data_IF_474531094010
#
_entry.id   IF_474531094010
#
_cell.length_a   1.000
_cell.length_b   1.000
_cell.length_c   1.000
_cell.angle_alpha   90.00
_cell.angle_beta   90.00
_cell.angle_gamma   90.00
#
_symmetry.space_group_name_H-M   'P 1'
#
loop_
_entity.id
_entity.type
_entity.pdbx_description
1 polymer ?
#
# COMPACT_ATOMS: atom_id res chain seq x y z
N UNK A 1 48.50 -49.35 -30.77
CA UNK A 1 48.35 -47.77 -30.10
C UNK A 1 47.26 -47.26 -30.46
N UNK A 2 46.59 -47.35 -31.45
CA UNK A 2 45.41 -46.55 -32.15
C UNK A 2 43.70 -46.97 -31.19
N UNK A 3 44.13 -48.01 -30.65
CA UNK A 3 43.03 -48.43 -30.05
C UNK A 3 42.93 -47.83 -28.77
N UNK A 4 44.07 -47.43 -27.78
CA UNK A 4 43.71 -46.79 -26.68
C UNK A 4 43.93 -45.14 -26.62
N UNK A 5 43.90 -44.84 -28.31
CA UNK A 5 43.64 -43.45 -28.26
C UNK A 5 41.78 -43.15 -28.61
N UNK A 6 41.55 -44.22 -29.17
CA UNK A 6 40.36 -44.18 -29.33
C UNK A 6 39.30 -43.97 -27.73
N UNK A 7 39.84 -44.67 -26.86
CA UNK A 7 39.41 -45.15 -25.92
C UNK A 7 39.27 -43.65 -24.99
N UNK A 8 40.48 -43.30 -25.04
CA UNK A 8 40.91 -41.60 -24.43
C UNK A 8 39.88 -41.00 -24.90
N UNK A 9 39.94 -40.47 -26.20
CA UNK A 9 38.70 -39.73 -27.21
C UNK A 9 37.12 -39.92 -26.23
N UNK A 10 36.44 -41.37 -26.45
CA UNK A 10 35.24 -42.02 -25.86
C UNK A 10 35.07 -41.46 -24.16
N UNK A 11 36.25 -41.86 -23.45
CA UNK A 11 35.96 -40.90 -22.02
C UNK A 11 35.55 -39.43 -21.97
N UNK A 12 36.55 -38.90 -22.83
CA UNK A 12 36.66 -37.45 -22.01
C UNK A 12 35.15 -36.69 -22.79
N UNK A 13 34.50 -37.16 -23.94
CA UNK A 13 33.35 -36.72 -24.52
C UNK A 13 32.13 -37.06 -23.78
N UNK A 14 31.82 -38.16 -22.44
CA UNK A 14 30.86 -38.22 -21.29
C UNK A 14 30.98 -37.53 -20.39
N UNK A 15 32.15 -36.48 -20.06
CA UNK A 15 32.41 -35.69 -18.95
C UNK A 15 32.36 -34.10 -19.10
N UNK A 16 31.73 -33.86 -20.39
CA UNK A 16 30.91 -32.58 -20.71
C UNK A 16 29.53 -32.85 -20.64
N UNK A 17 28.91 -33.81 -20.24
CA UNK A 17 27.29 -33.26 -19.86
C UNK A 17 27.25 -32.26 -19.34
N UNK A 18 26.80 -30.86 -19.70
CA UNK A 18 26.51 -30.07 -18.88
C UNK A 18 25.53 -30.48 -18.21
N UNK A 19 25.69 -30.43 -16.79
CA UNK A 19 25.09 -30.84 -15.37
C UNK A 19 23.60 -29.69 -15.87
N UNK A 20 22.36 -30.01 -16.01
CA UNK A 20 21.30 -29.14 -16.44
C UNK A 20 21.33 -29.20 -14.99
N UNK A 21 21.33 -27.80 -14.69
CA UNK A 21 21.02 -26.86 -13.63
C UNK A 21 19.92 -26.96 -13.70
N UNK A 22 18.98 -28.27 -12.71
CA UNK A 22 17.63 -28.43 -12.55
C UNK A 22 17.21 -27.27 -11.63
N UNK A 23 16.46 -26.27 -12.46
CA UNK A 23 15.96 -24.95 -11.86
C UNK A 23 14.97 -25.30 -11.26
N UNK A 24 15.43 -25.51 -9.52
CA UNK A 24 14.94 -26.00 -8.20
C UNK A 24 13.67 -25.24 -8.37
N UNK A 25 12.77 -26.41 -8.59
CA UNK A 25 10.84 -26.18 -8.51
C UNK A 25 10.80 -24.91 -7.42
N UNK A 26 10.67 -24.19 -7.66
CA UNK A 26 10.29 -23.03 -6.93
C UNK A 26 8.94 -23.04 -6.39
N UNK A 27 8.12 -22.73 -5.36
CA UNK A 27 8.91 -22.93 -4.00
C UNK A 27 9.02 -24.39 -3.50
N UNK A 28 9.99 -24.46 -2.56
CA UNK A 28 10.24 -26.27 -2.27
C UNK A 28 9.99 -26.42 -0.83
N UNK A 29 9.75 -24.85 0.09
CA UNK A 29 9.80 -24.75 1.17
C UNK A 29 8.80 -23.75 1.58
N UNK A 30 8.20 -23.74 3.12
CA UNK A 30 7.35 -22.57 3.12
C UNK A 30 7.88 -20.78 2.47
N UNK A 31 6.68 -20.24 2.01
CA UNK A 31 6.90 -19.13 1.94
C UNK A 31 6.93 -18.14 2.82
N UNK A 32 7.44 -16.83 3.39
CA UNK A 32 7.01 -15.91 4.74
C UNK A 32 6.81 -14.88 4.25
N UNK A 33 5.19 -14.66 4.42
CA UNK A 33 5.17 -13.19 3.77
C UNK A 33 4.50 -12.21 4.98
N UNK A 34 5.86 -11.26 5.13
CA UNK A 34 6.17 -10.04 5.83
C UNK A 34 5.02 -9.22 5.87
N UNK A 35 3.98 -8.66 6.58
CA UNK A 35 3.49 -7.74 7.38
C UNK A 35 3.92 -6.46 8.00
N UNK A 36 4.33 -5.29 7.33
CA UNK A 36 4.89 -4.30 8.50
C UNK A 36 4.11 -3.64 9.25
N UNK A 37 2.78 -4.11 9.41
CA UNK A 37 1.91 -3.59 10.17
C UNK A 37 1.18 -4.54 11.29
N UNK A 38 0.46 -3.69 12.04
CA UNK A 38 -0.43 -4.68 12.86
C UNK A 38 -1.58 -5.75 12.16
N UNK A 39 -1.81 -6.80 13.36
CA UNK A 39 -2.92 -7.64 12.90
C UNK A 39 -4.63 -6.81 12.87
N UNK A 40 -5.23 -7.13 11.63
CA UNK A 40 -6.72 -6.52 11.38
C UNK A 40 -6.84 -5.28 10.60
N UNK A 41 -5.26 -4.71 10.05
CA UNK A 41 -5.66 -3.90 9.36
C UNK A 41 -6.30 -4.50 7.85
N UNK A 42 -6.18 -3.54 6.70
CA UNK A 42 -6.42 -3.56 5.67
C UNK A 42 -5.15 -4.17 4.58
N UNK A 43 -3.77 -4.59 5.17
CA UNK A 43 -2.48 -5.00 5.00
C UNK A 43 -2.72 -6.54 5.30
N UNK A 44 -2.78 -6.55 6.56
CA UNK A 44 -3.40 -7.66 7.08
C UNK A 44 -3.94 -8.93 6.45
N UNK A 45 -5.59 -8.16 6.15
CA UNK A 45 -6.41 -8.64 5.68
C UNK A 45 -6.20 -9.68 4.09
N UNK A 46 -5.98 -8.32 3.61
CA UNK A 46 -5.25 -8.61 1.78
C UNK A 46 -4.32 -9.69 1.69
N UNK A 47 -3.09 -9.54 2.91
CA UNK A 47 -2.12 -10.74 2.77
C UNK A 47 -2.54 -12.17 3.48
N UNK A 48 -3.20 -12.52 4.11
CA UNK A 48 -3.94 -13.24 4.45
C UNK A 48 -5.28 -13.84 3.68
N UNK A 49 -5.75 -13.31 2.63
CA UNK A 49 -6.42 -13.43 2.07
C UNK A 49 -5.70 -13.76 0.22
N UNK A 50 -4.67 -13.44 0.32
CA UNK A 50 -3.60 -13.59 -0.86
C UNK A 50 -2.56 -15.57 -0.03
N UNK A 51 -2.27 -15.55 0.99
CA UNK A 51 -1.67 -16.29 1.59
C UNK A 51 -2.55 -17.70 1.80
N UNK A 52 -3.94 -17.60 1.68
CA UNK A 52 -4.55 -19.09 1.81
C UNK A 52 -4.33 -19.22 0.11
N UNK A 53 -4.85 -18.09 -0.85
CA UNK A 53 -5.09 -18.50 -2.59
C UNK A 53 -3.36 -19.58 -3.03
N UNK A 54 -2.46 -18.62 -2.53
CA UNK A 54 -0.83 -19.34 -3.09
C UNK A 54 -0.27 -20.49 -2.17
N UNK A 55 -0.50 -20.46 -0.93
CA UNK A 55 -0.70 -22.19 -0.26
C UNK A 55 -1.22 -23.00 -0.99
N UNK A 56 -2.57 -22.96 -1.87
CA UNK A 56 -3.65 -23.73 -2.50
C UNK A 56 -2.46 -24.12 -3.91
N UNK A 57 -2.31 -23.23 -4.25
CA UNK A 57 -1.95 -22.40 -6.01
C UNK A 57 -0.36 -22.81 -6.32
N UNK A 58 0.68 -22.90 -4.90
CA UNK A 58 1.90 -23.28 -5.12
C UNK A 58 2.47 -24.59 -4.41
N UNK A 59 1.11 -25.22 -3.82
CA UNK A 59 1.55 -26.43 -2.82
C UNK A 59 3.08 -26.26 -1.72
N UNK A 60 2.90 -24.93 -1.33
CA UNK A 60 3.80 -24.73 0.11
C UNK A 60 2.96 -23.62 1.11
N UNK A 61 2.96 -24.03 1.78
CA UNK A 61 2.58 -22.88 3.02
C UNK A 61 3.06 -21.92 2.89
N UNK A 62 2.07 -20.58 3.10
CA UNK A 62 2.52 -18.84 2.92
C UNK A 62 2.18 -19.01 3.97
N UNK A 63 3.31 -18.50 4.73
CA UNK A 63 3.26 -17.90 6.35
C UNK A 63 3.25 -16.24 6.64
N UNK A 64 1.67 -15.89 7.33
CA UNK A 64 1.97 -14.13 7.32
C UNK A 64 2.60 -13.93 8.42
N UNK A 65 3.27 -13.23 8.55
CA UNK A 65 4.21 -12.84 9.61
C UNK A 65 3.90 -11.00 9.72
N UNK A 66 3.63 -10.83 11.25
CA UNK A 66 2.95 -9.38 11.21
C UNK A 66 4.34 -9.01 12.27
N UNK A 67 4.80 -7.61 11.34
CA UNK A 67 6.19 -7.19 11.79
C UNK A 67 6.02 -5.44 12.36
N UNK A 68 4.76 -5.21 12.81
CA UNK A 68 4.88 -3.52 12.96
C UNK A 68 6.11 -3.29 13.68
N UNK A 69 6.40 -1.73 13.38
CA UNK A 69 7.21 -0.48 13.92
C UNK A 69 7.72 0.48 13.56
N UNK A 70 7.54 1.89 13.54
CA UNK A 70 8.68 2.98 12.43
C UNK A 70 7.21 2.79 11.10
N UNK A 71 6.05 2.99 11.49
CA UNK A 71 5.57 3.13 10.19
C UNK A 71 5.56 2.26 9.18
N UNK A 72 6.17 1.01 9.35
CA UNK A 72 6.09 -0.33 8.55
C UNK A 72 8.35 -0.32 8.09
N UNK A 73 8.14 0.36 8.69
CA UNK A 73 10.19 0.38 8.43
C UNK A 73 10.67 -0.83 8.87
N UNK A 74 10.91 -0.88 10.05
CA UNK A 74 11.39 -2.03 10.68
C UNK A 74 10.45 -3.76 9.72
N UNK A 75 10.07 -3.70 9.43
CA UNK A 75 9.09 -4.83 8.65
C UNK A 75 9.75 -5.10 7.57
N UNK A 76 9.58 -3.87 6.83
CA UNK A 76 10.59 -3.38 5.38
C UNK A 76 12.26 -3.69 5.07
N UNK A 77 12.72 -3.14 6.25
CA UNK A 77 13.94 -3.73 6.87
C UNK A 77 14.24 -4.91 6.47
N UNK A 78 13.90 -5.39 7.51
CA UNK A 78 13.68 -7.06 7.64
C UNK A 78 13.24 -7.57 6.37
N UNK A 79 12.82 -7.41 5.63
CA UNK A 79 12.20 -7.90 4.24
C UNK A 79 13.87 -7.75 2.62
N UNK A 80 14.07 -6.57 2.73
CA UNK A 80 14.94 -5.99 2.29
C UNK A 80 16.91 -6.35 2.54
N UNK A 81 16.64 -7.04 3.59
CA UNK A 81 18.24 -7.79 3.98
C UNK A 81 18.04 -9.16 3.99
N UNK A 82 16.40 -9.62 3.40
CA UNK A 82 16.28 -10.76 3.48
C UNK A 82 17.30 -11.42 2.03
N UNK A 83 17.39 -13.31 2.22
CA UNK A 83 18.07 -13.77 0.81
C UNK A 83 17.19 -13.15 -0.26
N UNK A 84 17.75 -13.03 -1.39
CA UNK A 84 16.98 -13.06 -2.62
C UNK A 84 16.74 -14.07 -3.79
N UNK A 85 16.08 -15.27 -3.01
CA UNK A 85 15.49 -16.35 -2.96
C UNK A 85 13.92 -16.33 -3.46
N UNK A 86 12.66 -15.77 -3.08
CA UNK A 86 11.49 -15.34 -3.31
C UNK A 86 10.68 -16.18 -2.22
N UNK A 87 11.31 -16.97 -1.15
CA UNK A 87 10.98 -17.18 0.19
C UNK A 87 10.35 -16.21 1.27
N UNK A 88 11.05 -14.99 1.18
CA UNK A 88 10.78 -13.85 2.32
C UNK A 88 10.04 -12.42 0.97
N UNK A 89 8.54 -12.80 1.15
CA UNK A 89 7.72 -11.41 0.45
C UNK A 89 6.87 -10.22 1.79
N UNK A 90 7.27 -9.21 1.21
CA UNK A 90 6.74 -8.04 1.84
C UNK A 90 5.36 -7.54 1.64
N UNK A 91 4.19 -7.51 2.27
CA UNK A 91 2.82 -6.93 2.08
C UNK A 91 3.71 -5.08 2.06
N UNK A 92 3.32 -3.98 0.59
CA UNK A 92 3.64 -3.09 0.98
C UNK A 92 2.20 -2.17 0.56
N UNK A 93 2.48 -0.68 1.15
CA UNK A 93 1.47 0.16 0.57
C UNK A 93 2.15 1.39 0.46
N UNK A 94 1.54 2.41 0.08
CA UNK A 94 1.77 3.47 -0.14
C UNK A 94 2.72 4.62 0.66
N UNK A 95 2.61 3.72 2.63
CA UNK A 95 3.78 3.99 3.31
C UNK A 95 5.15 4.25 3.01
N UNK A 96 5.51 3.05 2.16
CA UNK A 96 7.00 2.89 1.31
C UNK A 96 7.22 3.97 0.68
N UNK A 97 6.45 4.57 0.21
CA UNK A 97 7.21 5.79 -0.62
C UNK A 97 6.85 7.53 0.32
N UNK A 98 5.97 7.04 1.23
CA UNK A 98 6.18 8.26 1.47
C UNK A 98 7.25 8.59 3.05
N UNK A 99 7.52 7.16 3.55
CA UNK A 99 8.86 7.26 4.69
C UNK A 99 10.10 7.71 4.27
N UNK A 100 10.65 7.77 3.18
CA UNK A 100 11.63 8.78 3.03
C UNK A 100 11.55 10.06 2.60
N UNK A 101 10.19 10.19 2.65
CA UNK A 101 10.32 11.90 2.97
C UNK A 101 10.15 12.32 4.17
N UNK A 102 9.64 11.94 4.87
CA UNK A 102 9.75 11.98 6.80
C UNK A 102 11.34 11.22 7.28
N UNK A 103 11.17 10.29 7.24
CA UNK A 103 12.33 9.39 8.09
C UNK A 103 13.89 9.19 7.12
N UNK A 104 14.89 8.98 7.94
CA UNK A 104 15.93 8.36 7.83
C UNK A 104 15.82 6.91 7.52
N UNK A 105 15.77 6.07 6.54
CA UNK A 105 15.64 4.43 6.60
C UNK A 105 16.88 4.14 6.66
N UNK A 106 16.92 2.61 7.03
CA UNK A 106 18.40 1.81 7.15
C UNK A 106 18.14 1.13 5.51
N UNK A 107 17.28 1.32 4.56
CA UNK A 107 17.50 1.08 3.59
C UNK A 107 16.88 2.21 2.06
N UNK A 108 17.40 1.73 0.74
CA UNK A 108 17.57 2.82 -0.13
C UNK A 108 16.05 2.19 -0.69
N UNK A 109 15.31 2.93 -0.63
CA UNK A 109 13.80 2.88 -1.32
C UNK A 109 13.58 2.80 -2.22
N UNK A 110 14.45 3.34 -3.25
CA UNK A 110 14.27 2.54 -4.95
C UNK A 110 14.62 1.69 -5.00
N UNK A 111 15.69 1.05 -4.42
CA UNK A 111 16.92 -0.06 -4.94
C UNK A 111 16.88 -1.47 -4.10
N UNK A 112 16.03 -1.22 -2.93
CA UNK A 112 16.06 -2.29 -1.58
C UNK A 112 15.15 -3.51 -1.98
N UNK A 113 14.39 -3.26 -2.80
CA UNK A 113 12.96 -3.97 -3.11
C UNK A 113 12.48 -4.62 -4.53
N UNK A 114 12.70 -5.31 -4.98
CA UNK A 114 12.23 -5.83 -6.11
C UNK A 114 10.16 -5.89 -6.25
N UNK A 115 9.72 -5.23 -6.93
CA UNK A 115 8.16 -5.08 -6.42
C UNK A 115 7.73 -6.30 -7.39
N UNK A 116 6.74 -7.25 -6.97
CA UNK A 116 5.94 -8.24 -7.84
C UNK A 116 4.92 -7.81 -8.36
N UNK A 117 4.25 -7.46 -7.56
CA UNK A 117 2.78 -6.90 -8.43
C UNK A 117 2.08 -5.70 -7.38
N UNK A 118 1.45 -4.89 -8.08
CA UNK A 118 0.35 -3.62 -7.17
C UNK A 118 -0.39 -4.61 -7.51
N UNK A 119 -1.55 -4.87 -6.42
CA UNK A 119 -2.85 -5.44 -6.25
C UNK A 119 -4.07 -4.53 -6.20
N UNK A 120 -4.34 -3.39 -5.55
CA UNK A 120 -4.97 -2.67 -5.36
C UNK A 120 -4.61 -1.62 -4.90
N UNK A 121 -5.71 -0.74 -4.33
CA UNK A 121 -5.79 0.37 -3.81
C UNK A 121 -7.02 0.45 -2.67
N UNK A 122 -6.97 1.30 -1.32
CA UNK A 122 -7.72 2.12 -0.79
C UNK A 122 -8.25 3.54 -0.88
N UNK A 123 -8.97 4.08 -1.35
CA UNK A 123 -9.24 5.65 -1.24
C UNK A 123 -9.77 6.00 0.09
N UNK A 124 -9.23 7.01 0.11
CA UNK A 124 -10.03 7.75 1.70
C UNK A 124 -11.06 8.60 1.57
N UNK A 125 -12.25 8.73 2.16
CA UNK A 125 -13.29 9.55 2.30
C UNK A 125 -12.79 10.56 3.33
N UNK A 126 -13.24 11.75 2.34
CA UNK A 126 -12.97 13.17 3.75
C UNK A 126 -14.80 12.95 3.74
N UNK A 127 -14.55 13.20 5.68
CA UNK A 127 -15.48 12.64 6.45
C UNK A 127 -16.12 13.22 7.46
N UNK A 128 -17.33 13.81 7.60
CA UNK A 128 -17.37 14.57 9.09
C UNK A 128 -18.25 13.77 9.87
N UNK A 129 -18.04 14.35 11.76
CA UNK A 129 -19.18 13.53 12.02
C UNK A 129 -20.30 14.74 12.67
N UNK A 130 -21.05 14.37 13.52
CA UNK A 130 -22.22 14.88 13.90
C UNK A 130 -22.14 16.61 14.42
N UNK A 131 -21.44 16.52 14.92
CA UNK A 131 -20.85 17.80 15.95
C UNK A 131 -19.92 19.20 14.66
N UNK A 132 -20.20 18.95 12.86
CA UNK A 132 -19.88 19.62 12.48
C UNK A 132 -21.10 19.42 11.06
N UNK A 133 -22.23 20.70 11.11
CA UNK A 133 -23.52 20.14 10.37
C UNK A 133 -23.05 21.11 9.36
N UNK A 134 -22.09 20.20 8.08
CA UNK A 134 -21.93 20.54 7.02
C UNK A 134 -22.26 19.31 6.32
N UNK A 135 -23.09 19.89 4.80
CA UNK A 135 -23.27 19.00 3.79
C UNK A 135 -21.86 18.34 2.57
N UNK A 136 -21.28 19.59 1.91
CA UNK A 136 -20.25 19.23 1.21
C UNK A 136 -19.02 19.94 1.23
N UNK A 137 -18.05 20.01 1.24
CA UNK A 137 -16.87 20.01 0.96
C UNK A 137 -16.50 21.53 0.73
N UNK A 138 -17.80 21.98 -0.01
CA UNK A 138 -17.77 23.86 -0.25
C UNK A 138 -17.99 24.74 1.56
N UNK A 139 -19.17 23.56 2.03
CA UNK A 139 -19.50 23.87 3.33
C UNK A 139 -18.14 23.95 4.65
N UNK A 140 -18.00 22.90 4.36
CA UNK A 140 -16.76 22.40 5.18
C UNK A 140 -15.40 23.79 5.04
N UNK A 141 -15.14 24.08 3.89
CA UNK A 141 -14.31 25.64 3.60
C UNK A 141 -14.67 26.55 3.72
N UNK A 142 -16.03 27.01 3.83
CA UNK A 142 -16.72 27.97 4.78
C UNK A 142 -16.71 28.31 6.04
N UNK A 143 -16.74 27.07 6.60
CA UNK A 143 -16.75 26.73 8.14
C UNK A 143 -15.39 27.16 8.76
N UNK A 144 -14.02 26.69 8.61
CA UNK A 144 -12.35 26.67 7.74
C UNK A 144 -12.32 28.02 7.70
N UNK A 145 -13.15 28.94 6.62
CA UNK A 145 -12.72 30.27 6.29
C UNK A 145 -13.52 30.66 7.59
N UNK A 146 -14.51 30.97 8.35
CA UNK A 146 -15.24 31.76 9.16
C UNK A 146 -14.19 31.34 10.57
N UNK A 147 -13.92 30.17 10.95
CA UNK A 147 -13.36 30.20 12.25
C UNK A 147 -11.82 29.00 11.39
N UNK A 148 -10.82 30.46 11.18
CA UNK A 148 -9.63 29.89 10.99
C UNK A 148 -9.08 28.86 12.19
N UNK A 149 -8.64 28.12 12.04
CA UNK A 149 -7.21 27.04 12.97
C UNK A 149 -8.38 26.26 13.82
N UNK A 150 -10.01 26.40 13.94
CA UNK A 150 -10.75 25.79 15.27
C UNK A 150 -11.41 24.45 14.18
N UNK A 151 -11.42 24.75 12.92
CA UNK A 151 -11.84 22.90 12.53
C UNK A 151 -10.64 22.34 12.82
N UNK A 152 -10.58 20.87 13.80
CA UNK A 152 -9.79 20.01 13.87
C UNK A 152 -10.38 19.07 12.88
N UNK A 153 -8.78 18.75 11.89
CA UNK A 153 -8.74 17.58 11.27
C UNK A 153 -8.12 16.40 12.09
N UNK A 154 -8.68 15.10 12.41
CA UNK A 154 -8.07 13.97 13.23
C UNK A 154 -7.49 13.30 11.76
N UNK A 155 -6.48 13.11 12.05
CA UNK A 155 -5.37 12.11 10.99
C UNK A 155 -4.85 11.11 12.41
N UNK A 156 -3.72 9.75 11.11
CA UNK A 156 -2.94 9.25 11.94
C UNK A 156 -1.65 9.59 10.84
N UNK A 157 -0.41 9.24 10.96
CA UNK A 157 1.04 9.05 10.81
C UNK A 157 0.53 8.33 9.31
N UNK A 158 1.86 8.40 8.68
CA UNK A 158 1.53 8.18 7.56
C UNK A 158 1.11 8.98 6.12
N UNK A 159 0.19 8.04 5.42
CA UNK A 159 -0.30 7.98 4.90
C UNK A 159 -1.75 8.91 4.86
N UNK A 160 -2.33 8.80 5.77
CA UNK A 160 -3.72 9.75 6.67
C UNK A 160 -3.04 11.43 6.47
N UNK A 161 -1.79 11.48 7.02
CA UNK A 161 -1.14 12.85 7.26
C UNK A 161 -0.84 13.42 6.09
N UNK A 162 -0.08 12.79 5.04
CA UNK A 162 0.23 13.46 4.03
C UNK A 162 -1.23 13.42 3.18
N UNK A 163 -1.98 13.10 2.82
CA UNK A 163 -3.35 13.03 2.33
C UNK A 163 -4.04 14.64 3.23
N UNK A 164 -4.29 14.44 4.24
CA UNK A 164 -4.72 15.51 5.13
C UNK A 164 -3.90 16.59 4.83
N UNK A 165 -2.19 17.31 4.65
CA UNK A 165 -1.94 18.12 4.74
C UNK A 165 -1.64 18.06 3.22
N UNK A 166 -1.95 17.68 2.12
CA UNK A 166 -2.02 17.62 0.82
C UNK A 166 -3.66 18.62 0.72
N UNK A 167 -4.84 18.00 1.33
CA UNK A 167 -5.86 18.72 1.44
C UNK A 167 -5.81 20.13 2.21
N UNK A 168 -5.08 20.29 3.39
CA UNK A 168 -4.80 21.55 4.01
C UNK A 168 -3.83 22.76 2.44
N UNK A 169 -3.05 22.16 1.77
CA UNK A 169 -2.24 23.16 1.21
C UNK A 169 -3.40 23.42 0.33
N UNK A 170 -4.18 22.59 -0.48
CA UNK A 170 -4.82 23.03 -1.67
C UNK A 170 -6.09 23.50 -1.70
N UNK A 171 -6.44 23.37 -0.44
CA UNK A 171 -7.69 24.35 0.04
C UNK A 171 -7.19 25.63 0.31
N UNK A 172 -6.00 26.04 0.53
CA UNK A 172 -5.67 27.36 1.63
C UNK A 172 -6.17 27.86 2.54
N UNK A 173 -7.23 26.46 3.42
CA UNK A 173 -7.81 27.20 4.63
C UNK A 173 -6.52 26.76 5.77
N UNK A 174 -7.07 27.52 6.55
CA UNK A 174 -6.40 26.93 8.22
C UNK A 174 -7.23 25.78 9.18
N UNK A 175 -6.79 24.93 9.21
CA UNK A 175 -7.30 23.92 10.01
C UNK A 175 -6.06 23.36 11.52
N UNK A 176 -7.09 23.05 12.57
CA UNK A 176 -6.26 22.15 13.42
C UNK A 176 -5.75 21.12 13.04
N UNK A 177 -4.81 20.11 12.42
CA UNK A 177 -4.53 18.94 12.44
C UNK A 177 -4.03 18.39 13.97
N UNK A 178 -4.53 17.37 14.29
CA UNK A 178 -4.50 16.49 15.65
C UNK A 178 -3.85 15.14 14.97
N UNK A 179 -2.72 14.59 15.65
CA UNK A 179 -2.26 12.97 15.31
C UNK A 179 -2.48 11.63 15.77
N UNK A 180 -3.45 11.35 15.27
CA UNK A 180 -3.84 9.99 16.61
C UNK A 180 -2.51 8.67 16.31
N UNK A 181 -3.12 7.86 16.98
CA UNK A 181 -1.80 6.25 17.09
C UNK A 181 -2.47 5.71 15.83
N UNK A 182 -3.06 5.88 15.14
CA UNK A 182 -4.35 5.43 14.14
C UNK A 182 -4.87 5.47 13.96
N UNK A 183 -5.94 5.44 12.25
CA UNK A 183 -6.93 5.70 11.75
C UNK A 183 -8.09 5.55 12.44
N UNK A 184 -8.02 4.06 13.40
CA UNK A 184 -9.50 3.73 13.28
C UNK A 184 -10.22 5.03 14.80
N UNK A 185 -9.00 4.88 15.67
CA UNK A 185 -9.41 6.30 16.93
C UNK A 185 -9.36 7.44 16.42
N UNK A 186 -8.75 7.94 15.55
CA UNK A 186 -9.22 9.02 14.79
C UNK A 186 -10.38 9.21 14.13
N UNK A 187 -11.15 8.11 13.55
CA UNK A 187 -12.67 8.02 12.94
C UNK A 187 -13.21 7.76 13.97
N UNK A 188 -13.47 7.51 15.20
CA UNK A 188 -14.10 7.19 16.33
C UNK A 188 -14.26 9.29 16.97
N UNK A 189 -13.37 9.22 17.54
CA UNK A 189 -13.49 10.99 18.17
C UNK A 189 -14.21 11.92 16.82
N UNK A 190 -14.25 11.07 16.01
CA UNK A 190 -15.20 12.13 14.49
C UNK A 190 -16.08 12.14 14.88
N UNK A 191 -16.90 10.57 15.51
CA UNK A 191 -18.25 9.96 15.45
C UNK A 191 -18.63 11.05 16.87
N UNK A 192 -17.48 10.38 18.15
CA UNK A 192 -17.76 11.18 19.06
C UNK A 192 -17.95 12.74 19.01
N UNK A 193 -17.69 13.13 18.07
CA UNK A 193 -18.16 14.53 18.39
C UNK A 193 -16.67 15.38 18.85
N UNK A 194 -15.54 14.48 18.82
CA UNK A 194 -14.17 15.25 19.46
C UNK A 194 -13.81 15.95 18.76
N UNK A 195 -13.56 15.68 17.68
CA UNK A 195 -12.94 16.16 16.63
C UNK A 195 -13.91 16.27 14.94
N UNK A 196 -13.56 17.09 14.17
CA UNK A 196 -14.91 17.75 13.23
C UNK A 196 -14.96 16.63 11.91
N UNK A 197 -13.72 16.44 11.38
CA UNK A 197 -13.73 15.82 10.30
C UNK A 197 -12.21 14.66 10.40
N UNK A 198 -12.32 13.68 9.41
CA UNK A 198 -11.44 13.24 8.88
C UNK A 198 -11.25 12.38 7.88
N UNK A 199 -9.91 12.13 7.12
CA UNK A 199 -9.73 11.11 5.93
C UNK A 199 -9.99 9.77 6.18
N UNK A 200 -11.01 9.49 6.38
CA UNK A 200 -11.36 7.93 6.85
C UNK A 200 -11.26 6.83 6.08
N UNK A 201 -9.53 5.93 5.91
CA UNK A 201 -10.14 4.64 5.58
C UNK A 201 -11.31 4.51 4.52
N UNK A 202 -11.44 3.35 3.65
CA UNK A 202 -12.70 3.43 2.95
C UNK A 202 -13.48 2.03 3.97
N UNK A 203 -12.56 0.64 3.79
CA UNK A 203 -12.73 -0.03 4.43
C UNK A 203 -13.38 -0.27 5.82
N UNK A 204 -12.71 0.79 6.91
CA UNK A 204 -13.48 0.87 7.85
C UNK A 204 -14.74 1.87 8.35
N UNK A 205 -14.51 3.03 7.59
CA UNK A 205 -15.52 3.89 7.43
C UNK A 205 -17.01 3.50 6.47
N UNK A 206 -17.15 2.35 6.00
CA UNK A 206 -18.40 1.98 5.15
C UNK A 206 -19.30 1.83 5.88
N UNK A 207 -19.29 1.02 7.20
CA UNK A 207 -20.35 0.73 8.08
C UNK A 207 -21.19 2.32 8.72
N UNK A 208 -20.31 3.06 8.81
CA UNK A 208 -20.29 4.23 10.04
C UNK A 208 -20.76 5.51 8.76
N UNK A 209 -20.72 5.55 7.52
CA UNK A 209 -21.46 6.14 6.25
C UNK A 209 -22.59 4.96 6.65
N UNK A 210 -22.85 3.98 6.08
CA UNK A 210 -23.87 3.53 5.72
C UNK A 210 -24.92 3.79 7.22
N UNK A 211 -24.42 3.74 8.15
CA UNK A 211 -25.48 3.99 9.70
C UNK A 211 -25.38 5.25 9.89
N UNK A 212 -25.59 6.30 9.08
CA UNK A 212 -25.42 7.82 9.14
C UNK A 212 -24.38 8.34 10.65
N UNK A 213 -23.53 7.51 10.95
CA UNK A 213 -22.50 8.25 12.10
C UNK A 213 -21.61 9.34 11.70
N UNK A 214 -21.31 8.67 10.64
CA UNK A 214 -20.23 9.44 9.26
C UNK A 214 -21.03 10.01 8.61
N UNK A 215 -20.57 11.23 7.85
CA UNK A 215 -21.18 11.76 6.47
C UNK A 215 -19.76 11.94 5.72
N UNK A 216 -19.97 11.39 4.79
CA UNK A 216 -18.86 11.61 3.56
C UNK A 216 -19.06 12.73 2.64
N UNK A 217 -18.33 13.29 2.38
CA UNK A 217 -17.82 14.71 1.97
C UNK A 217 -17.39 14.57 0.40
N UNK A 218 -16.70 13.88 0.29
CA UNK A 218 -15.81 13.67 -1.04
C UNK A 218 -14.65 12.11 -0.40
N UNK A 219 -14.38 11.59 -1.56
CA UNK A 219 -13.46 11.13 -1.79
C UNK A 219 -12.07 11.42 -2.44
N UNK A 220 -10.43 10.82 -2.29
CA UNK A 220 -9.56 11.11 -2.11
C UNK A 220 -8.73 10.89 -3.37
N UNK A 221 -9.72 10.18 -4.05
CA UNK A 221 -9.06 9.78 -5.80
C UNK A 221 -9.44 10.80 -6.77
N UNK A 222 -8.64 10.45 -8.47
CA UNK A 222 -9.23 11.76 -9.28
C UNK A 222 -10.77 10.88 -9.96
N UNK A 223 -11.12 9.60 -9.41
CA UNK A 223 -12.38 8.92 -10.25
C UNK A 223 -13.31 8.52 -8.44
N UNK A 224 -14.83 8.77 -8.93
CA UNK A 224 -15.63 8.27 -7.83
C UNK A 224 -15.12 7.35 -7.74
N UNK A 225 -15.54 6.51 -6.34
CA UNK A 225 -15.62 5.18 -5.76
C UNK A 225 -16.58 4.52 -6.60
N UNK A 226 -16.87 3.30 -7.19
CA UNK A 226 -17.98 2.79 -7.77
C UNK A 226 -18.90 2.50 -6.42
N UNK A 227 -18.50 1.98 -5.09
CA UNK A 227 -19.66 1.36 -4.01
C UNK A 227 -19.99 2.73 -3.61
N UNK A 228 -19.59 4.30 -3.95
CA UNK A 228 -20.37 5.68 -3.70
C UNK A 228 -20.25 6.43 -4.24
N UNK A 229 -21.17 6.55 -5.94
CA UNK A 229 -21.15 6.70 -6.82
C UNK A 229 -21.62 8.11 -6.48
N UNK A 230 -22.44 8.38 -5.65
CA UNK A 230 -23.07 9.72 -5.05
C UNK A 230 -22.13 10.59 -4.20
N UNK A 231 -21.18 9.87 -3.64
CA UNK A 231 -19.67 10.85 -3.26
C UNK A 231 -18.83 11.56 -4.34
N UNK A 232 -18.62 12.41 -4.22
CA UNK A 232 -17.81 13.38 -5.66
C UNK A 232 -16.16 13.24 -5.17
N UNK A 233 -15.56 13.41 -6.21
CA UNK A 233 -14.40 13.19 -6.06
C UNK A 233 -13.91 14.85 -4.96
N UNK A 234 -12.44 14.94 -4.39
CA UNK A 234 -12.33 16.06 -4.03
C UNK A 234 -11.93 17.14 -5.05
N UNK A 235 -11.41 16.58 -6.28
CA UNK A 235 -11.11 17.70 -7.58
C UNK A 235 -12.54 17.75 -8.11
N UNK A 236 -13.30 17.04 -8.10
CA UNK A 236 -15.10 18.02 -8.73
C UNK A 236 -15.45 18.88 -7.73
N UNK A 237 -15.08 18.76 -6.23
CA UNK A 237 -15.35 20.15 -5.41
C UNK A 237 -14.73 21.19 -5.37
N UNK A 238 -13.39 20.93 -6.52
CA UNK A 238 -12.70 22.45 -6.65
C UNK A 238 -11.43 22.25 -5.89
N UNK A 239 -11.35 21.08 -5.04
CA UNK A 239 -9.79 20.90 -4.38
C UNK A 239 -9.39 20.00 -5.74
N UNK A 240 -8.43 21.13 -6.84
CA UNK A 240 -8.02 20.80 -7.99
C UNK A 240 -6.86 19.98 -8.18
N UNK A 241 -6.09 18.95 -8.79
CA UNK A 241 -5.38 18.05 -8.53
C UNK A 241 -5.42 17.09 -7.22
N UNK A 242 -6.07 16.84 -6.31
CA UNK A 242 -5.97 15.91 -5.50
C UNK A 242 -6.11 14.72 -5.90
N UNK A 243 -5.07 13.98 -5.73
CA UNK A 243 -4.91 12.89 -5.84
C UNK A 243 -4.25 12.01 -4.45
N UNK A 244 -5.19 10.99 -3.10
CA UNK A 244 -4.64 10.45 -2.12
C UNK A 244 -4.91 9.15 -2.64
N UNK A 245 -4.21 7.90 -3.23
CA UNK A 245 -4.87 6.54 -2.74
C UNK A 245 -3.70 5.94 -2.19
N UNK A 246 -4.15 5.08 -1.29
CA UNK A 246 -3.87 3.97 -0.58
C UNK A 246 -3.20 2.58 -1.34
N UNK A 247 -2.03 2.97 -2.10
CA UNK A 247 -1.91 1.63 -2.76
C UNK A 247 -1.36 0.59 -1.85
N UNK A 248 -1.70 -1.07 -2.29
CA UNK A 248 -0.99 -1.96 -2.12
C UNK A 248 -0.61 -3.17 -3.12
N UNK A 249 0.62 -3.70 -2.23
CA UNK A 249 1.66 -4.24 -3.61
C UNK A 249 2.59 -5.28 -2.46
N UNK A 250 2.82 -6.30 -3.64
CA UNK A 250 3.98 -7.69 -3.13
C UNK A 250 4.92 -6.95 -3.62
N UNK A 251 6.13 -7.47 -2.80
CA UNK A 251 7.56 -7.30 -3.20
C UNK A 251 8.77 -7.89 -2.37
N UNK A 252 9.72 -8.77 -2.92
CA UNK A 252 11.23 -9.32 -2.58
C UNK A 252 11.83 -8.54 -2.32
N UNK A 253 12.96 -9.09 -1.80
CA UNK A 253 14.20 -8.64 -1.81
C UNK A 253 15.08 -8.27 -3.04
N UNK A 254 15.83 -7.31 -3.84
CA UNK A 254 16.09 -6.94 -4.81
C UNK A 254 17.14 -8.02 -5.15
N UNK A 255 17.39 -9.01 -6.58
CA UNK A 255 18.12 -9.43 -6.87
C UNK A 255 17.54 -11.06 -7.12
N UNK A 256 15.87 -11.31 -6.37
CA UNK A 256 15.48 -12.30 -6.46
C UNK A 256 15.26 -12.54 -8.64
N UNK A 257 15.63 -13.93 -8.58
CA UNK A 257 15.25 -14.63 -9.82
C UNK A 257 14.34 -14.10 -10.59
N UNK A 258 14.28 -13.28 -11.87
CA UNK A 258 13.37 -12.96 -12.50
C UNK A 258 11.93 -13.76 -12.83
N UNK A 259 12.36 -15.05 -12.75
CA UNK A 259 11.27 -16.12 -13.04
C UNK A 259 10.24 -16.34 -11.90
N UNK A 260 11.37 -16.27 -10.70
CA UNK A 260 10.87 -16.65 -9.59
C UNK A 260 9.27 -15.25 -8.98
N UNK A 261 10.18 -14.11 -9.46
CA UNK A 261 9.00 -13.07 -9.84
C UNK A 261 7.86 -12.74 -10.33
N UNK A 262 8.15 -13.47 -11.45
CA UNK A 262 7.24 -13.41 -12.60
C UNK A 262 6.12 -14.63 -12.43
N UNK A 263 6.38 -15.61 -11.98
CA UNK A 263 5.84 -16.88 -11.38
C UNK A 263 4.96 -16.34 -10.25
N UNK A 264 5.12 -15.50 -9.29
CA UNK A 264 4.65 -14.81 -8.21
C UNK A 264 3.62 -13.87 -9.20
N UNK A 265 4.09 -13.45 -9.76
CA UNK A 265 3.33 -11.97 -10.66
C UNK A 265 1.69 -12.98 -11.08
N UNK A 266 2.30 -13.51 -11.97
CA UNK A 266 0.99 -14.39 -12.96
C UNK A 266 0.10 -15.19 -11.76
N UNK A 267 0.33 -15.67 -10.74
CA UNK A 267 -0.56 -16.11 -9.69
C UNK A 267 -1.09 -15.08 -8.50
N UNK A 268 -0.64 -14.07 -8.54
CA UNK A 268 -1.30 -13.17 -7.97
C UNK A 268 -1.91 -11.88 -8.45
N UNK A 269 -1.74 -11.67 -9.76
CA UNK A 269 -2.91 -10.68 -11.23
C UNK A 269 -4.30 -11.96 -11.02
N UNK A 270 -3.69 -13.31 -11.23
CA UNK A 270 -5.00 -14.31 -11.33
C UNK A 270 -5.79 -14.28 -10.31
N UNK A 271 -5.56 -14.62 -9.31
CA UNK A 271 -5.99 -14.25 -8.01
C UNK A 271 -7.05 -12.77 -7.82
N UNK A 272 -6.11 -11.86 -7.64
CA UNK A 272 -7.03 -10.52 -7.68
C UNK A 272 -7.68 -10.13 -8.96
N UNK A 273 -7.78 -11.10 -10.00
CA UNK A 273 -8.60 -10.34 -11.38
C UNK A 273 -9.99 -11.17 -11.45
N UNK A 274 -9.93 -12.29 -10.02
CA UNK A 274 -10.76 -13.16 -10.14
C UNK A 274 -12.18 -12.83 -10.44
N UNK A 275 -13.23 -12.81 -10.88
CA UNK A 275 -14.68 -12.17 -10.43
C UNK A 275 -14.78 -12.39 -8.56
N UNK A 276 -14.87 -13.55 -8.34
CA UNK A 276 -15.32 -13.68 -6.64
C UNK A 276 -13.92 -12.22 -5.85
N UNK A 277 -13.10 -12.22 -6.38
CA UNK A 277 -11.62 -11.52 -5.22
C UNK A 277 -12.23 -9.73 -5.77
N UNK A 278 -12.89 -9.68 -6.93
CA UNK A 278 -13.62 -8.25 -7.26
C UNK A 278 -14.82 -7.79 -6.46
N UNK A 279 -15.72 -9.08 -6.46
CA UNK A 279 -16.70 -8.46 -5.61
C UNK A 279 -16.14 -8.41 -4.33
N UNK A 280 -15.23 -9.13 -3.73
CA UNK A 280 -14.59 -8.94 -1.95
C UNK A 280 -14.04 -8.22 -1.91
N UNK A 281 -13.09 -6.97 -2.97
CA UNK A 281 -12.22 -6.24 -2.74
C UNK A 281 -13.57 -4.57 -2.82
N UNK A 282 -14.64 -5.09 -3.72
CA UNK A 282 -15.50 -4.06 -4.17
C UNK A 282 -16.28 -3.91 -2.67
N UNK A 283 -16.98 -4.93 -2.27
CA UNK A 283 -17.51 -4.99 -0.75
C UNK A 283 -16.52 -4.43 0.40
N UNK A 284 -15.52 -4.46 0.29
CA UNK A 284 -14.45 -3.88 1.29
C UNK A 284 -14.25 -2.29 1.05
N UNK A 285 -14.51 -1.77 0.24
CA UNK A 285 -14.06 -0.78 -0.74
C UNK A 285 -13.09 -0.28 -1.15
N UNK A 286 -12.43 -1.77 -1.75
CA UNK A 286 -10.68 -1.45 -2.16
C UNK A 286 -11.02 -1.69 -3.67
N UNK A 287 -10.45 -1.08 -4.54
CA UNK A 287 -10.49 -1.07 -5.87
C UNK A 287 -9.40 -1.99 -6.33
N UNK A 288 -9.35 -2.99 -7.29
CA UNK A 288 -8.13 -4.24 -8.05
C UNK A 288 -7.93 -2.65 -8.85
N UNK A 289 -6.03 -2.49 -8.69
CA UNK A 289 -5.35 -1.71 -9.59
C UNK A 289 -3.98 -2.64 -9.65
N UNK A 290 -3.99 -3.69 -10.90
CA UNK A 290 -3.13 -4.69 -10.88
C UNK A 290 -1.63 -3.93 -11.76
N UNK A 291 -0.88 -3.54 -11.26
CA UNK A 291 0.71 -3.52 -11.84
C UNK A 291 1.74 -4.26 -12.03
N UNK A 292 2.41 -4.53 -12.74
CA UNK A 292 3.96 -5.36 -13.38
C UNK A 292 4.58 -4.87 -12.53
N UNK A 293 5.93 -5.63 -12.31
CA UNK A 293 7.32 -5.19 -11.83
C UNK A 293 7.73 -4.09 -12.58
N UNK A 294 7.52 -4.04 -13.81
CA UNK A 294 8.05 -2.65 -14.57
C UNK A 294 7.61 -1.87 -14.57
N UNK A 295 6.11 -1.98 -14.07
CA UNK A 295 5.54 -0.03 -14.04
C UNK A 295 5.61 -0.06 -12.60
N UNK A 296 6.08 -1.05 -11.46
CA UNK A 296 6.47 -0.23 -10.02
C UNK A 296 7.61 0.56 -10.26
N UNK A 297 8.70 -0.41 -11.01
CA UNK A 297 9.67 0.46 -11.15
C UNK A 297 9.85 2.02 -11.37
N UNK A 298 8.35 2.20 -12.25
CA UNK A 298 8.41 3.82 -13.03
C UNK A 298 7.94 4.69 -11.71
N UNK A 299 6.65 3.72 -11.29
CA UNK A 299 5.62 4.41 -10.21
C UNK A 299 6.19 5.18 -8.70
N UNK A 300 7.54 3.89 -8.07
CA UNK A 300 7.72 4.03 -6.78
C UNK A 300 8.78 5.57 -6.82
N UNK A 301 9.78 6.10 -7.76
CA UNK A 301 10.21 7.34 -7.67
C UNK A 301 9.71 8.35 -7.90
N UNK A 302 8.46 8.29 -8.71
CA UNK A 302 7.50 9.70 -9.61
C UNK A 302 6.81 9.56 -8.01
N UNK A 303 5.79 8.37 -6.94
CA UNK A 303 5.55 8.70 -5.89
C UNK A 303 6.45 9.07 -5.00
N UNK A 304 7.48 9.17 -4.24
CA UNK A 304 8.38 9.64 -3.25
C UNK A 304 8.82 11.02 -4.05
N UNK A 305 8.96 11.41 -5.42
CA UNK A 305 9.09 12.56 -6.15
C UNK A 305 7.79 13.73 -5.53
N UNK A 306 6.42 12.95 -5.59
CA UNK A 306 5.22 13.59 -5.57
C UNK A 306 4.93 14.14 -4.15
N UNK A 307 5.42 12.90 -2.71
CA UNK A 307 5.59 13.23 -2.08
C UNK A 307 6.10 14.28 -1.18
N UNK A 308 7.56 14.06 -1.80
CA UNK A 308 8.31 15.06 -1.42
C UNK A 308 7.94 16.52 -1.74
N UNK A 309 7.78 16.88 -2.53
CA UNK A 309 6.85 18.15 -2.85
C UNK A 309 5.40 18.29 -2.33
N UNK A 310 4.77 17.37 -2.06
CA UNK A 310 3.39 17.88 -0.51
C UNK A 310 4.27 17.93 0.77
N UNK A 311 5.29 17.31 1.12
CA UNK A 311 5.83 17.43 2.34
C UNK A 311 6.47 18.74 2.58
N UNK A 312 6.92 19.31 1.30
CA UNK A 312 7.60 20.73 1.55
C UNK A 312 6.89 21.56 1.07
N UNK A 313 5.65 21.58 0.96
CA UNK A 313 4.48 23.07 0.64
C UNK A 313 3.69 22.73 1.62
N UNK A 314 3.32 21.58 2.56
CA UNK A 314 2.49 21.83 3.71
C UNK A 314 3.85 22.08 5.21
N UNK A 315 4.66 22.52 4.79
CA UNK A 315 6.14 22.58 6.12
C UNK A 315 5.75 21.26 6.74
N UNK A 316 5.92 20.02 6.51
CA UNK A 316 6.01 18.87 7.48
C UNK A 316 7.49 18.81 7.82
N UNK A 317 7.28 18.31 9.26
CA UNK A 317 8.96 18.31 9.45
C UNK A 317 9.17 16.83 9.67
N UNK A 318 10.88 17.28 9.26
CA UNK A 318 11.63 15.87 8.63
C UNK A 318 12.13 15.72 10.51
N UNK A 319 11.54 14.09 10.70
CA UNK A 319 12.43 13.25 11.56
C UNK A 319 14.40 13.55 11.07
N UNK A 320 15.27 14.34 11.05
CA UNK A 320 16.35 14.21 10.83
C UNK A 320 16.68 13.94 12.61
N UNK A 321 17.09 12.71 12.65
CA UNK A 321 18.18 12.00 13.57
C UNK A 321 19.37 11.52 13.30
#
# INVERSE_FOLDING_TARGET
MISRLISALVASLVALSPAAASAQAYPTKPIRLIVPFSPGGTNDILARMLATHLTERLGQTMIVDNRPGFQGVLGTDLAAKAAPDGYILLMVSSAYTMNPVLLKLPYDPIHAMEFVARIGASFLILSVGPSLPVNSVKDLLAEAKRRPGEIVLSTSGGFMHFATALFASLSKEKFNIVLYKGGFPAMMDVIGGQTHATFAVSVPALPHLRSGKLKGLAVGTLKRAELLPDIPTLDEEGIKGYDASNWYAIATATGTPRAIVMKLHEEIARYFTSPEMRKQMTAMGAVIDIRTPEEMRKIVPGEIKKWTKVAIDAGMPREVN
#
